data_IF_404704365852
#
_entry.id   IF_404704365852
#
_cell.length_a   1.000
_cell.length_b   1.000
_cell.length_c   1.000
_cell.angle_alpha   90.00
_cell.angle_beta   90.00
_cell.angle_gamma   90.00
#
_symmetry.space_group_name_H-M   'P 1'
#
loop_
_entity.id
_entity.type
_entity.pdbx_description
1 polymer ?
#
# COMPACT_ATOMS: atom_id res chain seq x y z
N UNK A 1 4.88 -25.53 64.26
CA UNK A 1 5.54 -23.87 62.94
C UNK A 1 5.34 -24.15 62.04
N UNK A 2 4.33 -24.25 61.22
CA UNK A 2 3.69 -24.42 59.53
C UNK A 2 3.39 -23.68 59.45
N UNK A 3 3.74 -22.48 58.84
CA UNK A 3 2.90 -20.95 57.89
C UNK A 3 2.55 -21.76 56.74
N UNK A 4 1.60 -22.37 56.50
CA UNK A 4 0.40 -22.38 55.66
C UNK A 4 -0.08 -21.50 55.33
N UNK A 5 0.05 -20.41 54.73
CA UNK A 5 -0.53 -19.18 54.17
C UNK A 5 -1.63 -19.78 53.10
N UNK A 6 -2.49 -19.75 52.65
CA UNK A 6 -3.58 -20.24 51.98
C UNK A 6 -3.58 -19.18 50.79
N UNK A 7 -2.71 -18.36 50.51
CA UNK A 7 -2.90 -17.02 49.48
C UNK A 7 -1.10 -17.44 49.23
N UNK A 8 -1.71 -18.59 47.76
CA UNK A 8 -0.46 -18.47 46.90
C UNK A 8 -1.08 -17.31 45.93
N UNK A 9 -0.48 -16.34 45.83
CA UNK A 9 -1.11 -15.00 45.37
C UNK A 9 -1.03 -15.63 42.94
N UNK A 10 -2.02 -15.45 42.72
CA UNK A 10 -1.95 -16.15 41.52
C UNK A 10 -0.91 -15.22 40.82
N UNK A 11 0.09 -16.34 39.85
CA UNK A 11 0.71 -16.20 38.90
C UNK A 11 -0.35 -15.48 37.88
N UNK A 12 0.61 -14.14 38.09
CA UNK A 12 0.04 -12.98 37.13
C UNK A 12 0.77 -13.29 35.80
N UNK A 13 -0.19 -14.15 34.68
CA UNK A 13 0.86 -14.95 33.67
C UNK A 13 0.82 -13.41 33.06
N UNK A 14 1.81 -13.08 32.58
CA UNK A 14 2.37 -11.80 31.56
C UNK A 14 1.81 -12.37 30.19
N UNK A 15 0.61 -12.57 30.06
CA UNK A 15 0.48 -13.30 28.54
C UNK A 15 -0.18 -11.57 27.68
N UNK A 16 -0.67 -10.54 28.16
CA UNK A 16 -1.35 -9.69 26.86
C UNK A 16 -0.18 -9.09 25.82
N UNK A 17 0.99 -8.66 26.43
CA UNK A 17 2.01 -8.02 25.86
C UNK A 17 2.34 -8.55 24.46
N UNK A 18 2.87 -9.54 24.77
CA UNK A 18 3.36 -10.59 22.98
C UNK A 18 2.32 -10.65 21.99
N UNK A 19 0.66 -10.91 22.34
CA UNK A 19 0.04 -10.67 21.36
C UNK A 19 -0.46 -9.55 20.67
N UNK A 20 -0.62 -8.36 21.48
CA UNK A 20 -0.41 -6.70 21.14
C UNK A 20 0.88 -6.28 20.14
N UNK A 21 2.31 -7.08 20.65
CA UNK A 21 3.49 -6.97 19.83
C UNK A 21 2.74 -7.33 18.11
N UNK A 22 2.11 -8.66 18.17
CA UNK A 22 2.62 -9.29 16.94
C UNK A 22 1.28 -8.71 16.16
N UNK A 23 0.11 -8.41 16.56
CA UNK A 23 -0.98 -8.14 15.95
C UNK A 23 -0.73 -6.39 15.34
N UNK A 24 0.36 -5.62 16.16
CA UNK A 24 1.13 -4.11 16.04
C UNK A 24 1.95 -4.39 14.59
N UNK A 25 2.56 -5.49 15.14
CA UNK A 25 3.59 -5.54 13.60
C UNK A 25 2.71 -5.86 12.27
N UNK A 26 1.54 -6.81 12.54
CA UNK A 26 0.92 -7.23 11.11
C UNK A 26 0.56 -5.90 10.75
N UNK A 27 -0.12 -5.05 11.23
CA UNK A 27 -0.82 -3.80 11.00
C UNK A 27 -0.33 -2.42 10.21
N UNK A 28 1.32 -2.70 10.79
CA UNK A 28 2.38 -1.94 10.35
C UNK A 28 3.00 -2.22 8.98
N UNK A 29 3.12 -3.45 8.96
CA UNK A 29 3.33 -4.32 7.77
C UNK A 29 2.28 -3.84 6.45
N UNK A 30 0.96 -4.19 6.88
CA UNK A 30 0.15 -3.77 5.77
C UNK A 30 0.24 -2.25 5.89
N UNK A 31 -0.22 -1.37 6.28
CA UNK A 31 0.47 -0.12 6.29
C UNK A 31 1.37 0.58 5.50
N UNK A 32 2.54 0.37 5.46
CA UNK A 32 3.71 0.21 4.98
C UNK A 32 3.59 -0.07 3.29
N UNK A 33 2.77 -1.71 2.96
CA UNK A 33 2.62 -2.11 1.73
C UNK A 33 1.45 -0.98 0.72
N UNK A 34 0.83 -0.39 1.82
CA UNK A 34 -0.65 0.51 1.20
C UNK A 34 0.14 1.62 0.97
N UNK A 35 1.01 2.26 1.42
CA UNK A 35 2.19 3.67 1.45
C UNK A 35 2.66 3.40 0.13
N UNK A 36 3.09 2.34 -0.09
CA UNK A 36 4.13 1.86 -1.45
C UNK A 36 3.14 1.73 -2.56
N UNK A 37 1.86 1.29 -2.37
CA UNK A 37 0.94 1.38 -3.51
C UNK A 37 0.51 2.66 -3.75
N UNK A 38 0.60 3.42 -3.07
CA UNK A 38 0.02 5.11 -3.08
C UNK A 38 0.96 5.53 -3.55
N UNK A 39 2.44 5.65 -3.28
CA UNK A 39 3.63 6.44 -4.20
C UNK A 39 3.55 5.79 -5.54
N UNK A 40 3.13 4.81 -6.09
CA UNK A 40 2.85 3.83 -7.27
C UNK A 40 1.57 4.31 -7.79
N UNK A 41 0.76 4.43 -7.54
CA UNK A 41 -0.93 5.56 -7.65
C UNK A 41 -0.46 6.65 -8.09
N UNK A 42 0.11 7.49 -7.36
CA UNK A 42 0.61 8.82 -7.74
C UNK A 42 1.50 9.08 -8.87
N UNK A 43 2.30 8.41 -9.07
CA UNK A 43 3.44 8.09 -10.14
C UNK A 43 3.10 7.84 -11.04
N UNK A 44 1.91 6.40 -11.59
CA UNK A 44 1.38 6.41 -12.34
C UNK A 44 0.59 7.55 -12.99
N UNK A 45 -0.38 7.68 -12.13
CA UNK A 45 -0.76 9.32 -12.13
C UNK A 45 -0.28 10.37 -13.09
N UNK A 46 0.80 10.78 -12.63
CA UNK A 46 1.60 11.66 -12.87
C UNK A 46 1.91 11.37 -14.28
N UNK A 47 2.52 9.95 -14.19
CA UNK A 47 3.33 9.67 -15.74
C UNK A 47 1.73 9.40 -16.97
N UNK A 48 0.83 9.27 -16.49
CA UNK A 48 -0.49 9.43 -17.29
C UNK A 48 -0.49 10.58 -18.01
N UNK A 49 -0.57 11.87 -17.09
CA UNK A 49 -1.04 13.03 -17.01
C UNK A 49 0.23 13.65 -18.39
N UNK A 50 1.35 13.54 -17.96
CA UNK A 50 2.62 13.74 -18.40
C UNK A 50 2.46 13.00 -20.02
N UNK A 51 2.35 11.66 -20.55
CA UNK A 51 1.87 11.09 -21.30
C UNK A 51 0.78 11.95 -22.08
N UNK A 52 -0.28 12.24 -21.76
CA UNK A 52 -1.42 12.80 -22.19
C UNK A 52 -1.32 14.28 -22.83
N UNK A 53 0.04 14.95 -22.28
CA UNK A 53 0.53 16.06 -22.85
C UNK A 53 1.55 15.95 -24.21
N UNK A 54 1.68 15.22 -24.09
CA UNK A 54 2.88 15.19 -25.06
C UNK A 54 2.07 14.24 -26.00
N UNK A 55 1.45 13.71 -25.91
CA UNK A 55 0.20 13.02 -26.69
C UNK A 55 -0.62 14.43 -27.76
N UNK A 56 -0.93 14.98 -27.10
CA UNK A 56 -1.55 16.47 -27.47
C UNK A 56 -1.02 17.02 -28.33
N UNK A 57 0.40 17.14 -28.22
CA UNK A 57 1.43 17.80 -29.12
C UNK A 57 1.80 17.39 -30.02
N UNK A 58 1.83 15.98 -29.82
CA UNK A 58 2.01 14.88 -30.95
C UNK A 58 0.45 14.48 -32.26
N UNK A 59 -0.31 14.59 -31.14
CA UNK A 59 -1.48 14.70 -32.63
C UNK A 59 -1.55 16.15 -33.42
N UNK A 60 -1.25 17.33 -32.51
CA UNK A 60 -1.39 18.28 -33.23
C UNK A 60 -0.65 18.31 -34.59
N UNK A 61 0.45 17.61 -34.45
CA UNK A 61 1.70 17.84 -34.89
C UNK A 61 1.79 16.87 -36.55
N UNK A 62 0.47 15.64 -35.81
CA UNK A 62 0.27 14.86 -37.14
C UNK A 62 -0.82 15.06 -37.58
N UNK A 63 -1.28 16.27 -37.66
CA UNK A 63 -2.54 16.91 -38.15
C UNK A 63 -1.72 17.48 -39.62
N UNK A 64 -0.29 17.80 -39.40
CA UNK A 64 0.27 18.75 -40.14
C UNK A 64 0.93 17.51 -41.28
N UNK A 65 1.67 16.44 -40.25
CA UNK A 65 2.40 15.38 -41.13
C UNK A 65 2.34 14.30 -40.46
N UNK A 66 1.28 12.93 -40.93
CA UNK A 66 1.67 11.59 -40.04
C UNK A 66 2.51 10.93 -40.71
N UNK A 67 3.42 11.11 -41.22
CA UNK A 67 4.49 10.37 -41.95
C UNK A 67 5.92 10.67 -41.02
N UNK A 68 5.17 11.80 -39.87
CA UNK A 68 6.91 12.41 -39.54
C UNK A 68 7.35 11.63 -38.29
N UNK A 69 8.51 11.05 -38.75
CA UNK A 69 9.66 10.06 -37.81
C UNK A 69 9.48 10.32 -36.65
N UNK A 70 9.31 12.25 -36.02
CA UNK A 70 9.34 12.20 -34.92
C UNK A 70 7.67 12.11 -34.11
N UNK A 71 6.46 11.47 -35.00
CA UNK A 71 5.39 10.68 -34.48
C UNK A 71 5.84 9.47 -33.85
N UNK A 72 6.35 8.80 -34.68
CA UNK A 72 6.65 7.60 -34.72
C UNK A 72 7.52 7.13 -33.60
N UNK A 73 8.46 7.74 -33.18
CA UNK A 73 9.07 8.08 -32.38
C UNK A 73 8.73 8.62 -31.18
N UNK A 74 7.66 9.21 -31.08
CA UNK A 74 6.92 9.68 -29.94
C UNK A 74 6.24 8.96 -29.21
N UNK A 75 5.28 7.81 -29.97
CA UNK A 75 4.63 7.00 -30.07
C UNK A 75 5.52 5.79 -29.52
N UNK A 76 6.46 5.47 -30.01
CA UNK A 76 7.21 4.33 -30.09
C UNK A 76 7.74 4.51 -28.15
N UNK A 77 8.71 5.50 -28.09
CA UNK A 77 9.20 6.09 -26.99
C UNK A 77 8.10 5.80 -25.74
N UNK A 78 6.53 6.36 -26.01
CA UNK A 78 5.23 6.28 -25.09
C UNK A 78 5.31 4.97 -24.98
N UNK A 79 5.21 4.34 -25.48
CA UNK A 79 5.02 2.67 -25.34
C UNK A 79 5.59 1.99 -24.32
N UNK A 80 6.90 2.04 -25.25
CA UNK A 80 8.53 1.34 -24.09
C UNK A 80 7.89 2.19 -22.79
N UNK A 81 8.02 3.64 -22.61
CA UNK A 81 7.77 3.61 -21.09
C UNK A 81 6.78 3.35 -20.51
N UNK A 82 5.49 2.93 -20.89
CA UNK A 82 4.30 2.40 -19.90
C UNK A 82 4.64 0.65 -19.74
N UNK A 83 5.34 0.34 -20.63
CA UNK A 83 5.81 -0.84 -20.50
C UNK A 83 6.63 -1.51 -19.57
N UNK A 84 8.10 -0.08 -19.47
CA UNK A 84 8.88 -0.29 -18.49
C UNK A 84 8.05 -0.36 -16.69
N UNK A 85 6.71 0.65 -16.93
CA UNK A 85 6.18 1.60 -15.82
C UNK A 85 5.25 0.10 -15.21
N UNK A 86 4.87 -0.74 -16.06
CA UNK A 86 3.82 -1.79 -16.15
C UNK A 86 4.90 -2.74 -15.46
N UNK A 87 5.83 -3.61 -15.46
CA UNK A 87 6.91 -4.07 -15.19
C UNK A 87 7.46 -3.94 -13.58
N UNK A 88 7.48 -2.95 -13.91
CA UNK A 88 8.00 -2.09 -12.39
C UNK A 88 6.87 -2.08 -10.87
N UNK A 89 5.47 -1.99 -11.84
CA UNK A 89 4.36 -2.19 -10.99
C UNK A 89 3.86 -3.60 -10.61
N UNK A 90 4.14 -4.22 -11.57
CA UNK A 90 4.41 -5.53 -11.12
C UNK A 90 4.92 -6.01 -10.06
N UNK A 91 6.38 -5.87 -10.39
CA UNK A 91 7.43 -6.11 -9.14
C UNK A 91 7.49 -5.74 -7.57
N UNK A 92 6.50 -4.35 -7.42
CA UNK A 92 6.25 -3.70 -6.34
C UNK A 92 4.96 -4.63 -6.00
N UNK A 93 4.07 -4.88 -6.38
CA UNK A 93 2.84 -5.58 -6.25
C UNK A 93 2.95 -6.67 -5.96
N UNK A 94 3.99 -7.54 -6.61
CA UNK A 94 4.23 -8.73 -6.32
C UNK A 94 5.06 -8.50 -4.79
N UNK A 95 6.02 -7.79 -4.27
CA UNK A 95 6.81 -7.89 -3.50
C UNK A 95 5.87 -7.49 -2.25
N UNK A 96 5.04 -6.91 -2.58
CA UNK A 96 3.76 -6.14 -1.21
C UNK A 96 2.79 -7.19 -1.21
N UNK A 97 2.16 -7.77 -1.80
CA UNK A 97 1.57 -8.68 -1.11
C UNK A 97 2.32 -10.24 -1.40
N UNK A 98 3.63 -10.66 -1.22
CA UNK A 98 4.66 -11.50 -1.05
C UNK A 98 5.05 -11.07 0.42
N UNK A 99 5.37 -10.14 0.92
CA UNK A 99 5.59 -9.64 2.20
C UNK A 99 4.14 -9.78 2.81
N UNK A 100 2.78 -9.33 2.55
CA UNK A 100 2.05 -9.69 3.44
C UNK A 100 1.35 -11.06 3.34
N UNK A 101 1.67 -12.00 2.73
CA UNK A 101 1.19 -13.29 2.31
C UNK A 101 0.16 -13.75 1.77
N UNK A 102 -0.27 -12.85 0.75
CA UNK A 102 -1.29 -12.85 0.09
C UNK A 102 -0.83 -13.34 -1.24
N UNK A 103 0.60 -13.85 -1.93
CA UNK A 103 0.67 -13.59 -3.04
C UNK A 103 -0.37 -15.01 -3.63
N UNK A 104 -0.01 -16.18 -3.08
CA UNK A 104 -0.67 -17.22 -3.11
C UNK A 104 -2.06 -17.25 -3.65
N UNK A 105 -3.08 -16.51 -2.94
CA UNK A 105 -3.86 -16.19 -3.02
C UNK A 105 -4.84 -15.59 -4.54
N UNK A 106 -3.68 -14.50 -4.00
CA UNK A 106 -3.94 -13.18 -5.44
C UNK A 106 -3.25 -12.57 -6.24
N UNK A 107 -1.82 -13.67 -6.39
CA UNK A 107 -1.35 -13.47 -8.05
C UNK A 107 -1.48 -12.80 -9.12
N UNK A 108 -3.23 -13.42 -9.40
CA UNK A 108 -4.08 -12.72 -10.80
C UNK A 108 -3.83 -11.09 -11.01
N UNK A 109 -3.60 -10.60 -9.40
CA UNK A 109 -3.26 -9.01 -9.61
C UNK A 109 -2.38 -8.57 -9.76
N UNK A 110 -0.82 -9.82 -9.46
CA UNK A 110 0.15 -9.24 -10.08
C UNK A 110 0.09 -8.96 -11.64
N UNK A 111 -0.50 -10.18 -12.34
CA UNK A 111 -0.20 -10.38 -13.60
C UNK A 111 -1.28 -9.56 -14.57
N UNK A 112 -1.98 -8.77 -13.39
CA UNK A 112 -2.90 -7.05 -14.15
C UNK A 112 -1.88 -6.09 -13.82
N UNK A 113 -1.31 -6.04 -12.88
CA UNK A 113 -0.25 -4.97 -12.44
C UNK A 113 0.64 -4.92 -13.57
N UNK A 114 1.12 -6.08 -14.05
CA UNK A 114 2.35 -6.48 -14.82
C UNK A 114 1.97 -5.52 -16.39
N UNK A 115 0.78 -5.79 -16.63
CA UNK A 115 0.02 -5.60 -18.10
C UNK A 115 -0.06 -3.73 -19.00
N UNK A 116 0.81 -3.13 -19.59
CA UNK A 116 0.56 -1.78 -19.80
C UNK A 116 -0.81 -1.51 -20.22
N UNK A 117 -0.99 -0.36 -19.72
CA UNK A 117 -2.50 0.19 -20.06
C UNK A 117 -3.52 -0.18 -18.74
N UNK A 118 -3.50 -1.64 -18.32
CA UNK A 118 -4.23 -1.87 -17.37
C UNK A 118 -3.28 -1.80 -15.73
N UNK A 119 -2.29 -2.41 -15.54
CA UNK A 119 -1.74 -1.88 -14.57
C UNK A 119 -2.13 -1.17 -13.24
N UNK A 120 -2.58 -0.01 -13.91
CA UNK A 120 -3.31 0.83 -12.47
C UNK A 120 -4.15 -0.18 -11.55
N UNK A 121 -5.15 -0.94 -12.63
CA UNK A 121 -6.03 -2.16 -12.05
C UNK A 121 -5.60 -2.84 -11.03
N UNK A 122 -4.54 -3.30 -11.36
CA UNK A 122 -4.02 -4.52 -10.70
C UNK A 122 -3.19 -3.78 -8.96
N UNK A 123 -3.07 -2.52 -9.21
CA UNK A 123 -2.02 -1.12 -7.74
C UNK A 123 -3.35 -1.44 -7.49
N UNK A 124 -4.51 -0.78 -7.85
CA UNK A 124 -6.03 -0.22 -7.19
C UNK A 124 -6.32 -1.45 -6.39
N UNK A 125 -6.36 -2.51 -6.64
CA UNK A 125 -6.68 -3.88 -6.28
C UNK A 125 -5.97 -4.52 -5.31
N UNK A 126 -4.70 -4.52 -5.05
CA UNK A 126 -3.92 -4.60 -4.25
C UNK A 126 -4.04 -3.79 -2.70
N UNK A 127 -4.20 -2.38 -3.41
CA UNK A 127 -4.30 -1.48 -2.26
C UNK A 127 -5.71 -1.77 -1.52
N UNK A 128 -7.08 -1.83 -2.51
CA UNK A 128 -8.14 -2.40 -1.59
C UNK A 128 -8.35 -3.30 -0.78
N UNK A 129 -7.31 -4.47 -1.29
CA UNK A 129 -7.24 -5.51 -0.68
C UNK A 129 -6.78 -5.27 1.21
N UNK A 130 -5.94 -4.36 1.06
CA UNK A 130 -4.70 -3.75 2.23
C UNK A 130 -5.95 -2.82 2.68
N UNK A 131 -6.94 -2.19 2.49
CA UNK A 131 -7.62 -1.29 2.93
C UNK A 131 -8.34 -2.46 3.59
N UNK A 132 -9.18 -3.52 3.31
CA UNK A 132 -9.63 -4.14 3.93
C UNK A 132 -9.85 -4.78 4.79
N UNK A 133 -8.16 -5.37 4.71
CA UNK A 133 -7.65 -5.94 5.98
C UNK A 133 -7.48 -4.73 7.41
N UNK A 134 -6.71 -3.90 6.83
CA UNK A 134 -6.29 -3.14 7.68
C UNK A 134 -8.01 -2.80 8.23
N UNK A 135 -8.86 -2.92 7.90
CA UNK A 135 -10.47 -2.46 8.59
C UNK A 135 -10.51 -3.50 9.15
N UNK A 136 -10.39 -4.78 9.34
CA UNK A 136 -10.82 -6.12 9.75
C UNK A 136 -10.14 -5.92 10.91
N UNK A 137 -8.85 -5.47 11.74
CA UNK A 137 -8.38 -5.23 11.88
C UNK A 137 -8.68 -3.93 13.23
N UNK A 138 -9.56 -3.67 12.77
CA UNK A 138 -10.76 -2.47 13.55
C UNK A 138 -10.12 -0.97 13.30
N UNK A 139 -9.45 -0.91 12.46
CA UNK A 139 -8.41 0.80 11.61
C UNK A 139 -9.66 1.04 10.83
N UNK A 140 -10.28 2.47 10.68
CA UNK A 140 -10.84 3.02 9.75
C UNK A 140 -10.11 4.20 9.18
N UNK A 141 -8.90 4.07 8.09
CA UNK A 141 -8.56 4.88 7.38
C UNK A 141 -9.35 5.20 5.84
N UNK A 142 -9.01 6.52 5.39
CA UNK A 142 -9.40 6.67 4.50
C UNK A 142 -8.26 6.33 3.26
N UNK A 143 -8.08 6.65 2.03
CA UNK A 143 -7.79 5.84 0.87
C UNK A 143 -6.31 6.66 1.24
N UNK A 144 -5.51 7.25 2.11
CA UNK A 144 -4.37 7.59 2.37
C UNK A 144 -3.98 6.75 3.18
N UNK A 145 -2.77 6.28 3.20
CA UNK A 145 -1.81 5.18 4.11
C UNK A 145 -1.56 6.07 5.55
N UNK A 146 -2.47 4.87 6.40
CA UNK A 146 -2.64 5.76 7.93
C UNK A 146 -1.04 5.79 8.03
N UNK A 147 -0.44 6.94 8.81
CA UNK A 147 0.52 7.03 9.53
C UNK A 147 0.85 6.97 10.60
N UNK A 148 2.01 6.79 11.09
CA UNK A 148 2.73 5.64 11.99
C UNK A 148 2.00 6.25 12.86
N UNK A 149 1.83 7.23 13.47
CA UNK A 149 1.30 8.61 14.52
C UNK A 149 -0.03 8.19 14.61
N UNK A 150 -0.98 7.97 13.40
CA UNK A 150 -2.45 7.89 13.23
C UNK A 150 -2.55 6.26 14.25
N UNK A 151 -1.79 5.28 13.05
CA UNK A 151 -1.97 4.00 13.75
C UNK A 151 -1.62 3.84 15.25
N UNK A 152 -0.48 4.17 15.70
CA UNK A 152 -0.06 4.22 17.09
C UNK A 152 -1.57 4.78 18.50
N UNK A 153 -1.54 5.90 17.50
CA UNK A 153 -3.20 6.77 18.20
C UNK A 153 -4.56 5.75 18.43
N UNK A 154 -4.61 5.26 17.27
CA UNK A 154 -6.12 5.17 17.01
C UNK A 154 -5.65 3.34 18.08
N UNK A 155 -4.38 2.94 17.84
CA UNK A 155 -4.29 1.00 19.20
C UNK A 155 -4.10 2.02 20.52
N UNK A 156 -4.04 2.79 20.82
CA UNK A 156 -3.76 3.30 22.34
C UNK A 156 -4.96 3.89 22.87
N UNK A 157 -5.94 4.30 21.67
CA UNK A 157 -7.33 4.39 21.98
C UNK A 157 -8.38 3.26 22.04
N UNK A 158 -7.96 2.24 21.65
CA UNK A 158 -8.48 1.12 21.79
C UNK A 158 -8.33 0.10 23.25
N UNK A 159 -7.00 0.34 23.09
CA UNK A 159 -6.08 -0.46 24.89
C UNK A 159 -6.57 0.09 25.75
N UNK A 160 -7.03 1.00 25.89
CA UNK A 160 -7.57 1.98 26.92
C UNK A 160 -6.06 2.97 27.85
N UNK A 161 -5.12 3.00 27.25
CA UNK A 161 -3.94 3.27 27.75
C UNK A 161 -4.07 5.03 28.01
N UNK A 162 -3.76 5.47 29.25
CA UNK A 162 -4.36 7.05 29.05
C UNK A 162 -3.12 8.03 28.70
N UNK A 163 -4.26 8.77 27.44
CA UNK A 163 -3.46 9.72 26.93
C UNK A 163 -2.54 10.74 27.46
N UNK A 164 -1.06 11.07 27.22
CA UNK A 164 -0.20 11.85 27.73
C UNK A 164 -0.48 12.91 27.16
N UNK A 165 -1.02 14.38 27.67
CA UNK A 165 -1.70 15.47 27.76
C UNK A 165 -0.61 16.14 27.01
N UNK A 166 0.82 15.74 26.54
CA UNK A 166 2.09 15.77 26.02
C UNK A 166 1.91 15.90 24.37
N UNK A 167 1.19 14.93 24.12
CA UNK A 167 1.78 14.77 22.55
C UNK A 167 0.66 15.25 21.64
N UNK A 168 -0.74 16.36 22.20
CA UNK A 168 -1.38 17.04 21.16
C UNK A 168 -0.83 18.40 20.72
N UNK A 169 0.49 18.30 20.08
CA UNK A 169 0.60 19.33 19.40
C UNK A 169 1.29 18.78 17.91
#
# INVERSE_FOLDING_TARGET
MTDDSPFKSPEIVDQPHDSFDKRSQEIFKLARGLRWLEVLCACYLGGLYASAFAYIAVAESLGKDPSSLSVLTTLTTLFIVYSIVSVISGIVVYLVLARCGYLIRYYWIVAIAGIPLVSIVGVVLAARLIHRELRSHGLKFGWIGPSHKAIVEQLRHDDGSPVDPKTSV
#
